data_IF_228311269871
#
_entry.id   IF_228311269871
#
_cell.length_a   1.000
_cell.length_b   1.000
_cell.length_c   1.000
_cell.angle_alpha   90.00
_cell.angle_beta   90.00
_cell.angle_gamma   90.00
#
_symmetry.space_group_name_H-M   'P 1'
#
loop_
_entity.id
_entity.type
_entity.pdbx_description
1 polymer ?
#
# COMPACT_ATOMS: atom_id res chain seq x y z
N UNK A 1 -19.06 12.31 -9.80
CA UNK A 1 -18.73 11.80 -11.07
C UNK A 1 -18.02 10.65 -10.90
N UNK A 2 -18.43 9.66 -11.90
CA UNK A 2 -16.89 8.50 -11.56
C UNK A 2 -16.47 8.59 -12.73
N UNK A 3 -14.61 8.03 -12.75
CA UNK A 3 -14.24 8.78 -14.03
C UNK A 3 -12.99 7.42 -13.50
N UNK A 4 -12.46 6.61 -15.18
CA UNK A 4 -11.07 5.91 -15.43
C UNK A 4 -10.06 6.77 -14.98
N UNK A 5 -9.08 6.25 -13.84
CA UNK A 5 -7.87 7.22 -13.75
C UNK A 5 -6.81 7.17 -15.22
N UNK A 6 -7.20 6.57 -15.85
CA UNK A 6 -6.87 6.96 -17.33
C UNK A 6 -7.16 8.08 -17.62
N UNK A 7 -8.64 8.90 -17.06
CA UNK A 7 -8.93 9.99 -17.51
C UNK A 7 -8.10 11.11 -16.43
N UNK A 8 -7.87 11.10 -15.73
CA UNK A 8 -7.01 11.87 -14.04
C UNK A 8 -5.71 12.28 -15.00
N UNK A 9 -5.43 13.64 -15.36
CA UNK A 9 -4.06 14.42 -15.87
C UNK A 9 -3.57 15.03 -14.58
N UNK A 10 -4.25 15.74 -13.65
CA UNK A 10 -3.99 16.53 -13.04
C UNK A 10 -4.00 16.10 -11.34
N UNK A 11 -3.49 16.27 -10.50
CA UNK A 11 -3.70 16.08 -9.18
C UNK A 11 -4.56 17.27 -8.33
N UNK A 12 -4.79 18.51 -9.22
CA UNK A 12 -5.61 19.41 -8.73
C UNK A 12 -7.07 18.96 -9.05
N UNK A 13 -7.03 17.92 -9.62
CA UNK A 13 -8.87 17.61 -10.42
C UNK A 13 -9.49 17.01 -8.69
N UNK A 14 -8.82 16.69 -7.55
CA UNK A 14 -8.68 16.23 -6.47
C UNK A 14 -9.26 17.25 -5.40
N UNK A 15 -9.00 18.61 -5.71
CA UNK A 15 -8.58 19.73 -5.00
C UNK A 15 -10.29 19.85 -4.59
N UNK A 16 -10.48 20.10 -2.87
CA UNK A 16 -12.01 20.41 -2.13
C UNK A 16 -12.79 19.43 -2.20
N UNK A 17 -12.38 17.92 -2.97
CA UNK A 17 -13.39 16.67 -3.08
C UNK A 17 -13.33 15.73 -1.99
N UNK A 18 -14.54 14.91 -1.81
CA UNK A 18 -14.48 13.41 -1.62
C UNK A 18 -14.05 12.42 -2.34
N UNK A 19 -13.38 11.70 -2.42
CA UNK A 19 -13.15 11.21 -3.72
C UNK A 19 -13.12 9.35 -3.11
N UNK A 20 -13.08 8.14 -3.83
CA UNK A 20 -13.24 6.75 -3.41
C UNK A 20 -12.22 6.47 -4.81
N UNK A 21 -11.27 5.79 -4.48
CA UNK A 21 -10.43 5.13 -5.64
C UNK A 21 -10.65 3.47 -5.67
N UNK A 22 -11.06 3.22 -6.76
CA UNK A 22 -11.25 1.33 -6.38
C UNK A 22 -10.16 0.72 -7.34
N UNK A 23 -9.68 -0.19 -6.27
CA UNK A 23 -8.59 -1.13 -6.44
C UNK A 23 -7.34 -0.62 -6.01
N UNK A 24 -6.22 -1.65 -6.36
CA UNK A 24 -4.50 -1.67 -5.57
C UNK A 24 -3.43 -1.57 -6.34
N UNK A 25 -3.78 -1.70 -7.44
CA UNK A 25 -2.23 -1.56 -8.50
C UNK A 25 -1.67 -0.28 -8.45
N UNK A 26 -0.44 -0.09 -9.00
CA UNK A 26 0.39 0.92 -8.67
C UNK A 26 -0.18 2.01 -9.02
N UNK A 27 -0.94 2.61 -10.19
CA UNK A 27 -1.76 3.43 -10.34
C UNK A 27 -2.78 3.91 -9.51
N UNK A 28 -3.56 3.43 -8.59
CA UNK A 28 -4.33 3.70 -7.68
C UNK A 28 -4.05 3.79 -6.53
N UNK A 29 -2.52 3.53 -5.92
CA UNK A 29 -1.30 3.94 -4.99
C UNK A 29 -1.17 4.75 -5.35
N UNK A 30 -0.81 5.61 -6.15
CA UNK A 30 0.01 6.69 -6.64
C UNK A 30 -1.29 7.85 -6.22
N UNK A 31 -2.78 7.26 -6.77
CA UNK A 31 -3.79 8.41 -7.20
C UNK A 31 -4.29 8.50 -5.71
N UNK A 32 -4.24 7.66 -5.01
CA UNK A 32 -5.27 7.76 -3.28
C UNK A 32 -4.03 8.41 -2.58
N UNK A 33 -2.65 8.51 -2.82
CA UNK A 33 -1.75 9.21 -1.97
C UNK A 33 -2.02 10.96 -2.51
N UNK A 34 -2.21 11.25 -3.72
CA UNK A 34 -2.81 12.57 -4.44
C UNK A 34 -3.82 12.95 -3.85
N UNK A 35 -4.88 12.03 -4.28
CA UNK A 35 -6.35 12.05 -2.91
C UNK A 35 -6.50 12.55 -2.13
N UNK A 36 -5.26 12.05 -1.01
CA UNK A 36 -5.35 12.08 0.58
C UNK A 36 -4.58 13.54 0.60
N UNK A 37 -3.85 14.00 -0.17
CA UNK A 37 -2.87 15.17 -0.36
C UNK A 37 -3.69 16.70 -0.27
N UNK A 38 -4.44 15.90 -1.55
CA UNK A 38 -5.09 17.51 -2.43
C UNK A 38 -6.57 17.61 -2.26
N UNK A 39 -7.14 16.16 -1.60
CA UNK A 39 -8.67 16.09 -1.28
C UNK A 39 -8.89 16.53 0.04
N UNK A 40 -10.21 16.47 0.39
CA UNK A 40 -11.13 16.37 1.62
C UNK A 40 -10.72 15.15 2.45
N UNK A 41 -11.29 14.14 1.63
CA UNK A 41 -11.29 12.44 2.10
C UNK A 41 -10.76 11.99 0.85
N UNK A 42 -10.31 10.51 1.84
CA UNK A 42 -9.80 9.66 0.17
C UNK A 42 -9.95 8.48 1.21
N UNK A 43 -10.98 7.68 -0.08
CA UNK A 43 -11.25 6.06 0.69
C UNK A 43 -10.95 5.28 -0.88
N UNK A 44 -10.00 4.05 -0.51
CA UNK A 44 -9.38 3.28 -1.10
C UNK A 44 -10.26 1.92 -0.90
N UNK A 45 -11.17 1.58 -1.68
CA UNK A 45 -11.94 0.63 -2.12
C UNK A 45 -11.30 -0.60 -2.31
N UNK A 46 -11.44 -2.06 -2.24
CA UNK A 46 -10.31 -3.19 -2.61
C UNK A 46 -11.15 -4.48 -2.32
N UNK A 47 -12.11 -4.92 -3.49
CA UNK A 47 -12.21 -6.10 -3.00
C UNK A 47 -12.19 -7.15 -2.11
N UNK A 48 -10.90 -8.06 -2.60
CA UNK A 48 -9.91 -8.77 -1.91
C UNK A 48 -8.62 -8.23 -1.36
N UNK A 49 -7.76 -8.58 -1.89
CA UNK A 49 -6.43 -8.36 -1.08
C UNK A 49 -5.78 -6.72 -1.85
N UNK A 50 -5.05 -6.37 -1.18
CA UNK A 50 -4.52 -5.10 -1.70
C UNK A 50 -3.00 -5.30 -2.42
N UNK A 51 -2.99 -6.76 -2.89
CA UNK A 51 -1.70 -7.44 -3.61
C UNK A 51 -0.38 -7.61 -2.79
N UNK A 52 0.80 -7.71 -3.29
CA UNK A 52 1.94 -7.79 -2.53
C UNK A 52 2.64 -6.41 -2.49
N UNK A 53 2.44 -5.61 -1.47
CA UNK A 53 3.30 -4.50 -1.10
C UNK A 53 4.97 -4.16 -1.40
N UNK A 54 5.14 -4.00 -2.34
CA UNK A 54 6.69 -3.20 -2.39
C UNK A 54 7.22 -1.45 -2.66
N UNK A 55 7.73 -1.39 -1.80
CA UNK A 55 8.65 -0.23 -1.86
C UNK A 55 9.51 -0.22 -3.19
N UNK A 56 9.46 0.89 -3.60
CA UNK A 56 10.43 1.45 -4.85
C UNK A 56 11.58 0.68 -4.62
N UNK A 57 12.40 1.24 -2.98
CA UNK A 57 13.20 1.43 -2.50
C UNK A 57 13.23 0.61 -1.55
N UNK A 58 14.59 -0.77 -1.29
CA UNK A 58 14.05 -1.86 0.19
C UNK A 58 15.64 -1.54 1.27
N UNK A 59 16.58 -0.91 0.43
CA UNK A 59 17.38 -0.21 1.74
C UNK A 59 17.13 1.28 1.96
N UNK A 60 16.21 1.12 2.95
CA UNK A 60 16.75 2.71 3.35
C UNK A 60 15.44 3.89 2.46
N UNK A 61 15.87 4.91 2.37
CA UNK A 61 14.85 6.49 2.03
C UNK A 61 14.97 6.06 0.40
N UNK A 62 15.94 5.88 0.21
CA UNK A 62 16.74 5.94 -1.79
C UNK A 62 18.09 5.31 -1.96
N UNK A 63 18.30 4.15 -1.22
CA UNK A 63 19.61 3.28 -1.47
C UNK A 63 18.46 1.79 -1.59
N UNK A 64 18.96 0.99 -2.35
CA UNK A 64 18.54 -0.53 -2.92
C UNK A 64 17.13 -0.34 -3.70
N UNK A 65 17.11 0.35 -5.01
CA UNK A 65 15.94 -0.26 -5.76
C UNK A 65 15.77 -1.45 -5.71
N UNK A 66 14.45 -1.45 -5.37
CA UNK A 66 13.83 -3.21 -5.55
C UNK A 66 14.03 -3.89 -6.59
N UNK A 67 14.47 -3.38 -7.58
CA UNK A 67 14.45 -4.25 -8.91
C UNK A 67 15.82 -4.71 -9.34
N UNK A 68 16.56 -4.09 -8.48
CA UNK A 68 18.02 -4.86 -8.30
C UNK A 68 18.19 -6.30 -7.25
N UNK A 69 17.81 -6.21 -6.37
CA UNK A 69 16.92 -7.68 -5.88
C UNK A 69 16.33 -8.98 -7.07
N UNK A 70 16.10 -8.57 -7.97
CA UNK A 70 15.75 -9.52 -9.31
C UNK A 70 16.82 -9.97 -9.86
N UNK A 71 17.05 -11.33 -10.08
CA UNK A 71 18.33 -11.70 -10.53
C UNK A 71 18.20 -13.23 -10.84
N UNK A 72 18.97 -13.77 -11.72
CA UNK A 72 18.94 -15.26 -12.37
C UNK A 72 19.04 -15.97 -10.79
N UNK A 73 19.82 -16.03 -10.12
CA UNK A 73 19.84 -16.87 -8.56
C UNK A 73 17.66 -16.40 -8.24
N UNK A 74 17.28 -15.22 -8.16
CA UNK A 74 16.29 -15.24 -7.48
C UNK A 74 15.20 -15.64 -8.27
N UNK A 75 15.24 -15.53 -9.29
CA UNK A 75 14.01 -16.47 -10.61
C UNK A 75 14.22 -17.86 -10.71
N UNK A 76 15.71 -18.87 -9.92
CA UNK A 76 16.03 -20.23 -9.85
C UNK A 76 15.34 -20.95 -8.20
N UNK A 77 14.81 -19.85 -7.32
CA UNK A 77 14.30 -20.34 -6.53
C UNK A 77 12.66 -21.12 -6.92
N UNK A 78 13.00 -22.37 -5.56
CA UNK A 78 11.22 -22.84 -5.95
C UNK A 78 10.58 -21.88 -5.31
N UNK A 79 9.50 -21.74 -5.80
CA UNK A 79 8.33 -20.97 -5.39
C UNK A 79 7.95 -21.15 -3.93
N UNK A 80 7.64 -22.34 -3.18
CA UNK A 80 7.94 -22.72 -2.37
C UNK A 80 8.56 -22.13 -1.02
N UNK A 81 9.81 -22.41 -1.19
CA UNK A 81 10.79 -21.75 -0.69
C UNK A 81 10.74 -20.17 -0.81
N UNK A 82 10.68 -19.75 -2.12
CA UNK A 82 10.63 -18.39 -2.06
C UNK A 82 9.28 -17.45 -1.46
N UNK A 83 8.54 -17.95 -1.10
CA UNK A 83 7.36 -17.68 0.29
C UNK A 83 7.88 -18.10 1.83
N UNK A 84 8.42 -19.05 1.97
CA UNK A 84 8.99 -18.83 3.22
C UNK A 84 10.19 -17.73 3.35
N UNK A 85 11.23 -18.10 2.28
CA UNK A 85 12.15 -16.87 2.55
C UNK A 85 11.43 -15.43 3.11
N UNK A 86 10.40 -15.29 2.14
CA UNK A 86 9.96 -13.87 2.09
C UNK A 86 9.18 -13.73 3.47
N UNK A 87 8.31 -14.52 3.75
CA UNK A 87 7.91 -14.58 5.52
C UNK A 87 9.13 -14.07 6.47
N UNK A 88 10.08 -15.09 6.39
CA UNK A 88 11.09 -14.78 6.81
C UNK A 88 12.15 -13.06 6.92
N UNK A 89 12.12 -12.96 6.00
CA UNK A 89 12.40 -11.77 5.65
C UNK A 89 11.96 -10.32 6.24
N UNK A 90 10.75 -10.59 5.94
CA UNK A 90 9.91 -9.89 6.21
C UNK A 90 9.36 -9.63 8.10
N UNK A 91 9.54 -10.47 8.52
CA UNK A 91 9.90 -10.84 9.96
C UNK A 91 11.26 -10.10 10.79
N UNK A 92 12.36 -10.35 10.22
CA UNK A 92 13.46 -9.57 9.98
C UNK A 92 13.87 -8.54 9.88
N UNK A 93 12.88 -7.63 9.06
CA UNK A 93 13.05 -6.69 9.02
C UNK A 93 12.15 -5.74 9.42
N UNK A 94 11.09 -5.89 10.05
CA UNK A 94 10.51 -5.58 11.55
C UNK A 94 11.29 -5.79 12.35
N UNK A 95 12.05 -6.66 13.18
CA UNK A 95 13.06 -6.50 14.21
C UNK A 95 13.77 -6.21 14.03
N UNK A 96 14.67 -6.09 12.66
CA UNK A 96 15.86 -4.69 12.48
C UNK A 96 15.16 -3.39 12.70
N UNK A 97 14.21 -3.17 12.25
CA UNK A 97 13.79 -1.66 11.79
C UNK A 97 13.08 -1.42 13.34
N UNK A 98 12.65 -2.57 14.94
CA UNK A 98 12.33 -1.82 15.93
C UNK A 98 13.93 -1.93 16.63
N UNK A 99 14.84 -2.72 16.62
CA UNK A 99 16.08 -2.50 16.95
C UNK A 99 16.89 -0.67 16.78
N UNK A 100 16.66 -0.65 14.87
CA UNK A 100 17.41 0.70 14.72
C UNK A 100 16.52 1.59 15.65
N UNK A 101 15.18 1.49 15.63
CA UNK A 101 14.77 2.98 16.66
C UNK A 101 15.19 2.77 18.10
N UNK A 102 15.25 1.36 18.60
CA UNK A 102 15.37 1.44 20.23
C UNK A 102 16.89 2.05 20.35
N UNK A 103 18.20 1.39 19.29
CA UNK A 103 19.51 1.75 19.71
C UNK A 103 19.73 3.14 19.22
N UNK A 104 19.02 3.82 17.84
CA UNK A 104 20.31 4.38 16.99
C UNK A 104 18.65 5.59 16.84
N UNK A 105 17.76 5.42 17.07
CA UNK A 105 16.70 6.81 16.86
C UNK A 105 16.10 7.07 18.29
N UNK A 106 16.46 6.52 19.79
CA UNK A 106 16.22 6.60 20.93
C UNK A 106 14.97 6.33 21.41
N UNK A 107 14.23 6.07 20.58
CA UNK A 107 12.46 5.35 20.91
C UNK A 107 12.05 5.87 19.72
N UNK A 108 12.22 7.06 19.00
CA UNK A 108 11.20 7.41 18.12
C UNK A 108 11.71 7.18 16.38
N UNK A 109 10.34 6.47 16.24
CA UNK A 109 10.39 6.25 14.36
C UNK A 109 10.03 7.38 13.76
N UNK A 110 11.12 7.12 12.37
CA UNK A 110 10.52 7.83 11.45
C UNK A 110 9.67 7.41 10.52
N UNK A 111 9.06 8.41 9.35
CA UNK A 111 7.96 8.26 8.99
C UNK A 111 8.24 6.95 7.80
N UNK A 112 9.29 6.97 7.46
CA UNK A 112 9.76 5.92 6.86
C UNK A 112 9.93 4.52 7.37
N UNK A 113 10.05 4.49 8.79
CA UNK A 113 9.61 3.21 9.64
C UNK A 113 8.54 2.79 9.62
N UNK A 114 7.82 3.67 10.46
CA UNK A 114 6.20 3.28 10.22
C UNK A 114 5.41 3.22 9.20
N UNK A 115 5.91 3.86 8.22
CA UNK A 115 5.10 2.82 6.33
C UNK A 115 5.92 1.83 6.18
N UNK A 116 7.86 1.64 6.62
CA UNK A 116 7.54 0.06 6.36
C UNK A 116 7.31 -0.75 7.00
N UNK A 117 7.01 -0.93 8.00
CA UNK A 117 6.53 -1.31 9.31
C UNK A 117 4.91 -1.59 8.82
N UNK A 118 3.93 -0.71 8.85
CA UNK A 118 2.72 -1.14 8.20
C UNK A 118 2.64 -1.88 6.79
N UNK A 119 3.37 -1.43 6.21
CA UNK A 119 3.52 -2.20 4.53
C UNK A 119 3.87 -3.77 4.80
N UNK A 120 4.86 -3.86 6.09
CA UNK A 120 5.04 -5.45 6.14
C UNK A 120 4.31 -6.00 6.74
N UNK A 121 3.40 -5.49 7.52
CA UNK A 121 2.42 -5.91 8.59
C UNK A 121 0.59 -6.21 7.41
N UNK A 122 0.63 -5.46 6.80
CA UNK A 122 -0.19 -5.05 5.57
C UNK A 122 0.11 -6.87 4.88
N UNK A 123 0.97 -6.92 3.88
CA UNK A 123 2.01 -7.85 3.72
C UNK A 123 1.66 -9.23 3.95
N UNK A 124 2.26 -9.43 5.99
CA UNK A 124 1.97 -10.42 6.54
C UNK A 124 0.53 -10.70 6.62
N UNK A 125 -0.37 -10.02 7.21
CA UNK A 125 -1.76 -10.49 7.19
C UNK A 125 -1.89 -11.00 5.89
N UNK A 126 -1.68 -11.09 4.71
CA UNK A 126 -2.30 -11.48 3.75
C UNK A 126 -1.12 -12.49 2.56
N UNK A 127 0.01 -12.92 3.02
CA UNK A 127 1.02 -13.68 2.72
C UNK A 127 0.74 -15.20 1.95
N UNK A 128 -0.43 -15.81 2.35
CA UNK A 128 -0.80 -17.20 1.55
C UNK A 128 -1.86 -16.65 0.87
N UNK A 129 -2.39 -15.33 0.57
CA UNK A 129 -3.15 -15.02 -0.13
C UNK A 129 -2.44 -14.45 -1.86
N UNK A 130 -1.48 -13.26 -1.11
CA UNK A 130 -1.25 -12.51 -2.39
C UNK A 130 0.38 -12.22 -1.92
N UNK A 131 1.46 -12.73 -2.58
CA UNK A 131 2.76 -12.68 -2.46
C UNK A 131 3.57 -12.59 -3.38
N UNK A 132 4.64 -12.07 -3.34
CA UNK A 132 5.74 -11.69 -4.47
C UNK A 132 5.48 -12.66 -5.72
N UNK A 133 5.64 -14.19 -5.11
CA UNK A 133 5.82 -15.02 -6.10
C UNK A 133 4.52 -15.55 -6.27
N UNK A 134 3.68 -15.10 -6.28
CA UNK A 134 2.49 -15.78 -6.84
C UNK A 134 1.39 -14.33 -7.70
N UNK A 135 1.76 -13.27 -7.56
CA UNK A 135 1.06 -12.06 -7.72
C UNK A 135 2.17 -11.03 -8.47
N UNK A 136 1.60 -10.28 -9.66
CA UNK A 136 2.59 -9.27 -10.28
C UNK A 136 3.11 -8.18 -9.09
N UNK A 137 4.29 -8.04 -8.83
CA UNK A 137 5.01 -7.16 -8.07
C UNK A 137 4.48 -5.57 -8.39
N UNK A 138 3.86 -5.60 -7.70
CA UNK A 138 3.31 -3.91 -8.11
C UNK A 138 3.91 -2.89 -7.22
N UNK A 139 4.90 -1.88 -7.27
CA UNK A 139 5.25 -0.61 -6.30
C UNK A 139 4.36 -0.17 -5.91
N UNK A 140 3.69 -0.19 -4.83
CA UNK A 140 2.55 0.42 -4.69
C UNK A 140 2.23 1.22 -3.51
N UNK A 141 3.78 1.01 -2.68
CA UNK A 141 3.81 1.50 -1.25
C UNK A 141 3.84 3.02 -0.73
N UNK A 142 3.15 3.73 -1.99
CA UNK A 142 1.84 5.23 -1.86
C UNK A 142 1.06 4.91 -1.23
N UNK A 143 0.26 4.11 -1.61
CA UNK A 143 -0.63 3.42 -0.68
C UNK A 143 -0.91 3.21 0.68
N UNK A 144 0.08 2.89 1.64
CA UNK A 144 0.66 2.76 2.89
C UNK A 144 1.36 4.22 3.14
N UNK A 145 1.24 4.67 2.82
CA UNK A 145 1.84 6.09 2.71
C UNK A 145 0.81 6.91 2.99
N UNK A 146 0.18 6.77 2.54
CA UNK A 146 -1.27 7.36 2.19
C UNK A 146 -2.06 7.33 3.53
N UNK A 147 -2.15 5.89 3.92
CA UNK A 147 -2.69 5.49 5.28
C UNK A 147 -2.06 5.70 6.56
N UNK A 148 -1.07 6.14 6.69
CA UNK A 148 -0.39 6.33 7.93
C UNK A 148 -0.26 8.11 7.21
N UNK A 149 -0.04 8.80 6.78
CA UNK A 149 0.32 10.41 6.45
C UNK A 149 -1.25 10.71 7.06
N UNK A 150 -2.00 10.13 6.20
CA UNK A 150 -3.43 11.26 6.37
C UNK A 150 -4.43 10.26 6.99
N UNK A 151 -4.13 9.49 8.14
CA UNK A 151 -4.71 8.91 8.39
C UNK A 151 -6.32 9.28 8.74
N UNK A 152 -6.22 10.62 9.26
CA UNK A 152 -7.73 11.38 9.42
C UNK A 152 -8.76 11.77 8.23
N UNK A 153 -8.04 11.22 6.98
CA UNK A 153 -8.79 12.01 5.90
C UNK A 153 -8.84 10.44 4.96
N UNK A 154 -7.92 9.72 5.13
CA UNK A 154 -7.65 8.43 4.22
C UNK A 154 -8.30 7.10 5.13
N UNK A 155 -8.70 6.24 4.22
CA UNK A 155 -9.09 5.29 5.14
C UNK A 155 -9.07 3.86 3.90
N UNK A 156 -9.22 2.57 4.25
CA UNK A 156 -9.77 1.33 3.46
C UNK A 156 -10.81 1.15 3.87
N UNK A 157 -11.30 1.09 2.26
CA UNK A 157 -12.90 0.56 2.82
C UNK A 157 -12.80 -1.02 1.76
N UNK A 158 -14.05 -1.81 1.84
CA UNK A 158 -13.86 -3.18 1.48
C UNK A 158 -14.34 -3.19 0.06
N UNK A 159 -14.69 -3.83 -0.58
CA UNK A 159 -15.41 -3.83 -1.82
C UNK A 159 -16.47 -3.07 -2.06
N UNK A 160 -17.04 -2.03 -3.04
CA UNK A 160 -18.60 -1.40 -3.20
C UNK A 160 -19.59 -2.55 -3.34
N UNK A 161 -20.56 -1.84 -2.39
CA UNK A 161 -21.74 -3.26 -2.46
C UNK A 161 -22.86 -2.46 -3.33
N UNK A 162 -22.94 -1.11 -3.39
CA UNK A 162 -24.03 -0.92 -4.25
C UNK A 162 -23.43 1.29 -4.15
N UNK A 163 -23.88 1.67 -5.40
CA UNK A 163 -23.55 2.88 -5.78
C UNK A 163 -25.17 3.72 -6.34
N UNK A 164 -25.19 5.06 -5.11
CA UNK A 164 -26.44 5.79 -5.19
C UNK A 164 -26.00 7.49 -5.59
N UNK A 165 -27.01 8.01 -5.38
CA UNK A 165 -27.24 9.13 -6.12
C UNK A 165 -26.01 10.02 -5.29
N UNK A 166 -26.13 9.92 -4.62
CA UNK A 166 -24.73 10.93 -3.28
C UNK A 166 -24.36 9.82 -2.32
N UNK A 167 -23.85 8.90 -2.75
CA UNK A 167 -23.38 7.33 -1.72
C UNK A 167 -22.85 6.67 -2.22
N UNK A 168 -21.69 5.87 -1.44
CA UNK A 168 -21.20 4.57 -1.51
C UNK A 168 -21.54 3.69 -0.75
N UNK A 169 -22.18 2.56 -0.99
CA UNK A 169 -22.37 1.37 -0.08
C UNK A 169 -21.38 0.55 -0.11
N UNK A 170 -20.33 0.09 0.78
CA UNK A 170 -19.73 -1.24 0.88
C UNK A 170 -19.95 -2.60 1.37
N UNK A 171 -19.29 -3.34 1.22
CA UNK A 171 -19.93 -4.43 1.71
C UNK A 171 -19.74 -4.64 3.33
N UNK A 172 -19.07 -4.31 3.68
CA UNK A 172 -19.62 -3.97 5.54
C UNK A 172 -20.30 -2.83 5.99
N UNK A 173 -21.42 -2.74 4.70
CA UNK A 173 -23.02 -1.64 5.28
C UNK A 173 -22.25 -0.70 5.53
N UNK A 174 -21.27 -0.11 5.64
CA UNK A 174 -20.81 1.57 5.72
C UNK A 174 -21.15 1.84 4.61
N UNK A 175 -21.65 3.26 4.73
CA UNK A 175 -21.80 4.25 3.84
C UNK A 175 -20.95 5.27 4.01
N UNK A 176 -20.42 5.77 2.82
CA UNK A 176 -19.90 7.32 2.55
C UNK A 176 -20.32 8.08 1.68
N UNK A 177 -20.10 9.63 1.58
CA UNK A 177 -20.49 10.32 0.56
C UNK A 177 -20.67 10.48 -0.87
#
# INVERSE_FOLDING_TARGET
KIKHLKDIKHYEDFTNKSICIVGSGESASDMILAAAQYGKKAFLSIRNDHGFLIPRYIHGNQYGPADLDTSRVHHSIPRAWGILHTYIDMINSLIKSYIKCFIYQRGHSTEYDLIRRKGIYMNLKQIRTSNIWTTYGTKNSNLVEALIKYKDKCSRKPGIKELRKNSIIFNDNTEEF
#
